data_IF_870356349344
#
_entry.id   IF_870356349344
#
_cell.length_a   1.000
_cell.length_b   1.000
_cell.length_c   1.000
_cell.angle_alpha   90.00
_cell.angle_beta   90.00
_cell.angle_gamma   90.00
#
_symmetry.space_group_name_H-M   'P 1'
#
loop_
_entity.id
_entity.type
_entity.pdbx_description
1 polymer ?
#
# COMPACT_ATOMS: atom_id res chain seq x y z
N UNK A 1 -9.38 10.77 18.64
CA UNK A 1 -9.89 9.71 17.91
C UNK A 1 -8.58 8.87 18.76
N UNK A 2 -8.53 7.66 18.75
CA UNK A 2 -7.33 6.64 18.75
C UNK A 2 -6.82 5.74 17.73
N UNK A 3 -5.42 5.16 18.01
CA UNK A 3 -5.16 5.13 16.69
C UNK A 3 -6.01 3.25 16.58
N UNK A 4 -6.77 3.22 17.09
CA UNK A 4 -7.37 1.41 16.43
C UNK A 4 -8.64 2.06 15.76
N UNK A 5 -9.02 3.14 16.36
CA UNK A 5 -10.54 3.53 15.16
C UNK A 5 -9.72 4.43 14.24
N UNK A 6 -8.84 4.83 14.03
CA UNK A 6 -7.67 5.28 12.90
C UNK A 6 -8.13 4.19 11.69
N UNK A 7 -7.34 3.09 12.34
CA UNK A 7 -6.72 2.13 11.69
C UNK A 7 -8.28 1.27 11.07
N UNK A 8 -9.55 1.05 12.12
CA UNK A 8 -10.63 0.31 10.94
C UNK A 8 -11.04 1.95 10.05
N UNK A 9 -11.05 2.83 9.96
CA UNK A 9 -11.35 3.73 9.17
C UNK A 9 -10.51 3.57 7.89
N UNK A 10 -8.96 3.81 7.97
CA UNK A 10 -8.00 3.15 6.86
C UNK A 10 -8.38 1.47 6.66
N UNK A 11 -8.67 0.69 7.60
CA UNK A 11 -9.24 -0.35 6.52
C UNK A 11 -10.24 -0.06 5.76
N UNK A 12 -11.31 0.22 5.81
CA UNK A 12 -12.40 0.24 5.11
C UNK A 12 -12.29 1.01 3.52
N UNK A 13 -11.49 1.82 4.03
CA UNK A 13 -11.06 3.00 2.22
C UNK A 13 -9.76 2.24 1.99
N UNK A 14 -9.31 1.00 2.15
CA UNK A 14 -8.15 0.32 1.98
C UNK A 14 -8.34 -0.90 1.05
N UNK A 15 -9.34 -1.46 1.80
CA UNK A 15 -9.99 -2.63 1.04
C UNK A 15 -11.58 -2.36 0.70
N UNK A 16 -11.95 -1.15 0.56
CA UNK A 16 -12.82 -0.78 -0.50
C UNK A 16 -13.01 -1.18 -1.66
N UNK A 17 -11.47 -0.65 -2.38
CA UNK A 17 -11.19 -0.76 -4.05
C UNK A 17 -10.72 -2.63 -4.31
N UNK A 18 -10.47 -3.19 -3.46
CA UNK A 18 -9.88 -4.15 -3.23
C UNK A 18 -10.94 -5.49 -3.14
N UNK A 19 -11.92 -5.39 -2.56
CA UNK A 19 -13.05 -5.62 -2.53
C UNK A 19 -14.25 -5.75 -3.10
N UNK A 20 -14.04 -4.80 -3.84
CA UNK A 20 -14.82 -4.00 -5.14
C UNK A 20 -14.35 -4.62 -6.36
N UNK A 21 -12.85 -5.12 -6.53
CA UNK A 21 -12.30 -5.58 -7.49
C UNK A 21 -13.04 -6.81 -8.18
N UNK A 22 -14.03 -6.66 -9.05
CA UNK A 22 -14.96 -7.97 -9.29
C UNK A 22 -14.09 -9.09 -10.29
N UNK A 23 -14.62 -10.25 -9.26
CA UNK A 23 -14.90 -11.26 -10.17
C UNK A 23 -14.36 -12.30 -11.39
N UNK A 24 -13.61 -13.08 -10.94
CA UNK A 24 -12.98 -14.14 -11.65
C UNK A 24 -11.90 -13.71 -12.26
N UNK A 25 -11.21 -14.88 -12.26
CA UNK A 25 -9.60 -14.15 -13.07
C UNK A 25 -9.72 -13.71 -14.59
N UNK A 26 -10.72 -14.17 -15.16
CA UNK A 26 -10.88 -14.21 -16.68
C UNK A 26 -11.64 -12.50 -16.63
N UNK A 27 -11.86 -11.86 -16.28
CA UNK A 27 -12.51 -10.92 -16.44
C UNK A 27 -11.84 -9.75 -16.67
N UNK A 28 -12.24 -9.18 -18.25
CA UNK A 28 -11.69 -7.67 -18.58
C UNK A 28 -10.90 -6.66 -17.97
N UNK A 29 -11.84 -6.19 -16.99
CA UNK A 29 -11.76 -5.68 -15.95
C UNK A 29 -10.53 -5.26 -14.68
N UNK A 30 -10.41 -6.85 -14.71
CA UNK A 30 -8.95 -7.75 -13.82
C UNK A 30 -8.03 -7.19 -14.70
N UNK A 31 -7.74 -6.92 -15.57
CA UNK A 31 -6.87 -6.83 -16.62
C UNK A 31 -6.28 -6.00 -16.95
N UNK A 32 -6.46 -4.77 -16.62
CA UNK A 32 -6.08 -3.26 -16.41
C UNK A 32 -5.88 -2.77 -14.90
N UNK A 33 -5.00 -2.39 -14.92
CA UNK A 33 -3.89 -2.34 -13.27
C UNK A 33 -4.52 -0.71 -13.46
N UNK A 34 -4.85 -0.33 -11.95
CA UNK A 34 -5.16 0.78 -11.95
C UNK A 34 -5.91 1.93 -12.30
N UNK A 35 -7.00 1.85 -12.24
CA UNK A 35 -7.68 2.14 -13.19
C UNK A 35 -8.75 3.66 -11.69
N UNK A 36 -8.71 3.01 -11.02
CA UNK A 36 -9.11 3.88 -9.92
C UNK A 36 -8.60 3.76 -8.02
N UNK A 37 -8.77 5.46 -8.30
CA UNK A 37 -8.02 5.33 -6.30
C UNK A 37 -6.89 4.52 -5.78
N UNK A 38 -5.96 4.24 -7.08
CA UNK A 38 -4.76 3.86 -6.72
C UNK A 38 -3.40 4.99 -6.62
N UNK A 39 -2.63 4.83 -6.58
CA UNK A 39 -1.53 5.37 -6.57
C UNK A 39 -0.83 4.51 -8.17
N UNK A 40 -0.99 4.69 -8.71
CA UNK A 40 -0.54 4.64 -10.08
C UNK A 40 1.53 4.51 -9.77
N UNK A 41 1.49 4.26 -11.28
CA UNK A 41 3.73 3.77 -11.45
C UNK A 41 4.30 5.35 -12.00
N UNK A 42 5.32 5.74 -11.89
CA UNK A 42 5.38 7.10 -12.69
C UNK A 42 4.85 7.40 -14.08
N UNK A 43 4.36 8.37 -14.35
CA UNK A 43 4.13 8.47 -16.33
C UNK A 43 3.00 7.57 -16.38
N UNK A 44 2.34 6.46 -15.01
CA UNK A 44 0.75 5.86 -15.74
C UNK A 44 -0.22 6.90 -16.38
N UNK A 45 -0.43 7.97 -15.86
CA UNK A 45 -1.55 8.58 -15.86
C UNK A 45 -1.43 9.95 -17.14
N UNK A 46 -0.22 10.16 -17.73
CA UNK A 46 0.44 10.54 -18.38
C UNK A 46 0.13 9.61 -19.76
N UNK A 47 0.56 8.70 -19.98
CA UNK A 47 0.06 7.43 -20.86
C UNK A 47 -1.18 6.86 -20.95
N UNK A 48 -2.20 6.89 -20.25
CA UNK A 48 -3.74 7.00 -19.94
C UNK A 48 -3.79 5.66 -19.76
N UNK A 49 -2.61 4.81 -19.20
CA UNK A 49 -2.88 3.75 -18.49
C UNK A 49 -3.18 3.19 -16.74
N UNK A 50 -3.03 3.96 -16.40
CA UNK A 50 -3.78 4.27 -14.46
C UNK A 50 -3.57 5.61 -14.06
N UNK A 51 -3.38 5.52 -12.82
CA UNK A 51 -3.51 6.98 -11.97
C UNK A 51 -2.48 7.53 -12.07
N UNK A 52 -2.15 8.56 -11.26
CA UNK A 52 -1.14 9.71 -10.63
C UNK A 52 -0.48 8.76 -9.74
N UNK A 53 0.87 9.66 -9.77
CA UNK A 53 1.94 8.56 -9.13
C UNK A 53 1.97 9.79 -7.46
N UNK A 54 0.95 10.20 -7.09
CA UNK A 54 1.18 11.30 -6.29
C UNK A 54 0.05 11.14 -5.87
N UNK A 55 -0.14 10.86 -4.15
CA UNK A 55 -1.28 11.70 -3.26
C UNK A 55 -0.87 12.47 -2.53
N UNK A 56 -2.23 13.22 -2.12
CA UNK A 56 -1.54 14.49 -1.04
C UNK A 56 -2.78 15.11 -0.21
N UNK A 57 -2.81 14.84 1.03
CA UNK A 57 -4.16 15.09 1.85
C UNK A 57 -3.43 16.72 2.63
N UNK A 58 -4.27 17.74 2.78
CA UNK A 58 -4.57 18.43 3.68
C UNK A 58 -5.21 18.21 5.27
N UNK A 59 -4.84 18.51 6.07
CA UNK A 59 -5.47 19.31 7.40
C UNK A 59 -5.17 19.65 8.16
N UNK A 60 -6.24 20.82 8.69
CA UNK A 60 -6.09 21.48 9.72
C UNK A 60 -5.33 20.91 11.23
N UNK A 61 -4.45 21.70 11.53
CA UNK A 61 -3.91 21.18 13.18
C UNK A 61 -4.08 22.18 13.86
N UNK A 62 -4.89 22.42 15.62
CA UNK A 62 -4.79 23.03 16.18
C UNK A 62 -3.58 22.22 17.54
N UNK A 63 -2.42 23.09 18.02
CA UNK A 63 -1.85 22.94 18.38
C UNK A 63 -2.34 23.47 19.62
N UNK A 64 -2.63 22.30 20.75
CA UNK A 64 -3.03 23.24 22.10
C UNK A 64 -2.04 23.31 22.82
N UNK A 65 -1.33 24.42 23.21
CA UNK A 65 -0.27 24.33 24.30
C UNK A 65 -0.62 23.82 25.90
N UNK A 66 -0.02 22.63 26.13
CA UNK A 66 -0.76 21.90 27.14
C UNK A 66 -1.06 22.73 28.13
N UNK A 67 -1.91 23.72 28.61
CA UNK A 67 -1.97 24.25 29.74
C UNK A 67 -2.64 23.41 30.61
N UNK A 68 -1.98 23.34 31.68
CA UNK A 68 -1.57 21.94 32.95
C UNK A 68 -0.14 21.14 32.23
N UNK A 69 0.51 21.66 31.70
CA UNK A 69 2.23 20.91 31.77
C UNK A 69 2.68 21.50 33.44
N UNK A 70 3.19 20.17 33.66
CA UNK A 70 3.97 20.38 34.99
C UNK A 70 5.29 21.74 34.74
N UNK A 71 5.61 22.42 35.74
CA UNK A 71 6.47 23.24 35.10
C UNK A 71 7.76 23.07 34.55
N UNK A 72 7.60 22.88 33.08
CA UNK A 72 9.18 22.12 32.51
C UNK A 72 8.78 21.37 31.63
N UNK A 73 7.56 20.60 30.88
CA UNK A 73 7.38 19.91 30.03
C UNK A 73 6.63 20.92 28.55
N UNK A 74 8.41 21.15 27.75
CA UNK A 74 8.81 22.21 26.70
C UNK A 74 8.67 21.47 25.70
N UNK A 75 7.79 20.40 25.75
CA UNK A 75 8.14 19.13 24.56
C UNK A 75 7.26 20.11 23.17
N UNK A 76 7.49 20.55 22.10
CA UNK A 76 7.19 20.32 20.88
C UNK A 76 6.16 19.44 20.65
N UNK A 77 4.73 19.63 20.25
CA UNK A 77 3.64 18.16 19.83
C UNK A 77 4.11 17.61 18.80
N UNK A 78 4.25 16.35 18.90
CA UNK A 78 4.77 15.64 17.57
C UNK A 78 4.20 14.73 16.79
N UNK A 79 4.06 14.25 15.88
CA UNK A 79 3.21 13.55 14.69
C UNK A 79 3.66 11.99 14.17
N UNK A 80 3.37 11.22 14.34
CA UNK A 80 3.37 9.93 13.74
C UNK A 80 2.31 9.51 12.76
N UNK A 81 2.98 8.98 11.84
CA UNK A 81 2.01 8.48 9.82
C UNK A 81 2.37 7.55 10.17
N UNK A 82 0.88 6.83 10.16
CA UNK A 82 1.23 5.31 9.61
C UNK A 82 0.51 5.51 8.44
N UNK A 83 1.67 5.00 7.15
CA UNK A 83 1.62 4.76 5.94
C UNK A 83 0.83 3.39 6.23
N UNK A 84 -0.33 3.11 5.55
CA UNK A 84 -0.67 2.04 4.91
C UNK A 84 -1.41 1.45 3.53
N UNK A 85 -0.79 0.03 2.83
CA UNK A 85 -1.17 0.01 1.46
C UNK A 85 -1.18 -1.39 1.30
N UNK A 86 -1.93 -1.39 0.35
CA UNK A 86 -2.05 -3.03 -0.43
C UNK A 86 -0.44 -3.67 -0.88
N UNK A 87 0.23 -4.41 -0.81
CA UNK A 87 1.54 -4.81 -1.62
C UNK A 87 0.65 -5.77 -2.54
N UNK A 88 0.89 -5.87 -4.13
CA UNK A 88 0.46 -6.70 -4.43
C UNK A 88 1.45 -8.28 -4.81
N UNK A 89 0.85 -9.13 -4.46
CA UNK A 89 0.90 -10.54 -5.01
C UNK A 89 0.56 -11.09 -5.74
N UNK A 90 0.89 -11.65 -6.44
CA UNK A 90 0.70 -13.28 -7.59
C UNK A 90 1.11 -14.17 -7.19
N UNK A 91 -0.49 -14.70 -6.88
CA UNK A 91 -0.29 -16.58 -6.70
C UNK A 91 -0.50 -16.86 -8.18
N UNK A 92 0.62 -17.93 -8.15
CA UNK A 92 0.32 -18.75 -9.71
C UNK A 92 0.48 -19.99 -9.21
N UNK A 93 -1.02 -20.82 -9.56
CA UNK A 93 -0.68 -22.17 -9.71
C UNK A 93 -0.06 -22.71 -11.12
N UNK A 94 1.24 -24.08 -10.22
CA UNK A 94 1.28 -24.71 -11.10
C UNK A 94 1.59 -26.02 -11.04
N UNK A 95 1.57 -27.13 -12.35
CA UNK A 95 1.33 -28.14 -12.44
C UNK A 95 2.34 -29.27 -12.73
N UNK A 96 2.79 -29.99 -11.74
CA UNK A 96 3.81 -31.22 -11.85
C UNK A 96 3.63 -31.59 -13.05
N UNK A 97 4.55 -31.76 -14.63
CA UNK A 97 4.47 -32.37 -15.49
C UNK A 97 4.95 -34.22 -14.99
N UNK A 98 4.81 -34.66 -15.98
CA UNK A 98 5.93 -35.98 -16.03
C UNK A 98 7.10 -36.05 -15.99
N UNK A 99 7.48 -34.90 -16.65
CA UNK A 99 9.13 -34.67 -17.20
C UNK A 99 9.94 -33.73 -16.00
N UNK A 100 8.96 -33.88 -14.50
CA UNK A 100 9.09 -33.21 -13.18
C UNK A 100 9.58 -31.51 -13.63
N UNK A 101 9.36 -31.13 -14.77
CA UNK A 101 8.76 -29.77 -14.76
C UNK A 101 7.18 -29.12 -14.17
N UNK A 102 7.73 -27.51 -13.85
CA UNK A 102 6.11 -27.00 -13.17
C UNK A 102 5.83 -25.67 -14.19
N UNK A 103 4.73 -26.29 -14.70
CA UNK A 103 4.19 -25.47 -15.76
C UNK A 103 2.69 -24.63 -15.10
N UNK A 104 3.30 -23.44 -15.41
CA UNK A 104 1.74 -22.56 -15.09
C UNK A 104 0.40 -22.86 -15.88
N UNK A 105 -0.53 -22.92 -14.48
CA UNK A 105 -2.20 -23.49 -14.82
C UNK A 105 -3.06 -22.22 -14.07
N UNK A 106 -4.08 -22.26 -14.91
CA UNK A 106 -5.49 -21.58 -14.30
C UNK A 106 -5.76 -21.72 -13.14
N UNK A 107 -5.68 -23.16 -12.95
CA UNK A 107 -6.92 -23.97 -12.21
C UNK A 107 -5.42 -25.22 -11.34
N UNK A 108 -5.23 -25.62 -10.11
CA UNK A 108 -4.54 -26.49 -9.82
C UNK A 108 -5.86 -27.91 -8.54
N UNK A 109 -6.40 -28.83 -9.26
CA UNK A 109 -7.01 -29.65 -8.30
C UNK A 109 -6.04 -30.29 -7.44
N UNK A 110 -6.18 -30.56 -6.22
CA UNK A 110 -5.86 -31.26 -4.96
C UNK A 110 -7.08 -32.12 -4.23
N UNK A 111 -7.44 -33.17 -4.78
CA UNK A 111 -8.28 -33.85 -4.33
C UNK A 111 -9.30 -33.28 -4.38
N UNK A 112 -10.27 -32.44 -3.21
CA UNK A 112 -11.30 -31.92 -3.50
C UNK A 112 -11.58 -30.35 -3.27
N UNK A 113 -9.90 -30.00 -3.53
CA UNK A 113 -9.78 -28.45 -3.53
C UNK A 113 -9.28 -27.92 -4.83
N UNK A 114 -9.86 -26.66 -5.03
CA UNK A 114 -9.11 -26.03 -6.57
C UNK A 114 -8.09 -24.60 -6.42
N UNK A 115 -7.36 -24.67 -6.64
CA UNK A 115 -5.95 -23.32 -6.40
C UNK A 115 -6.02 -22.83 -7.79
N UNK A 116 -6.82 -21.69 -7.45
CA UNK A 116 -7.05 -21.13 -8.96
C UNK A 116 -5.47 -19.74 -8.67
N UNK A 117 -5.03 -19.65 -9.76
CA UNK A 117 -3.84 -18.60 -10.40
C UNK A 117 -5.00 -17.08 -10.09
N UNK A 118 -4.22 -16.19 -9.11
CA UNK A 118 -4.91 -14.75 -8.89
C UNK A 118 -4.33 -13.68 -8.26
N UNK A 119 -4.24 -12.65 -8.42
CA UNK A 119 -3.24 -11.60 -7.48
C UNK A 119 -3.95 -11.71 -6.42
N UNK A 120 -3.37 -11.55 -5.41
CA UNK A 120 -3.66 -11.21 -3.78
C UNK A 120 -3.05 -9.73 -3.19
N UNK A 121 -3.12 -9.77 -2.43
CA UNK A 121 -3.11 -8.52 -1.87
C UNK A 121 -2.61 -8.42 -0.27
N UNK A 122 -1.12 -7.85 -0.15
CA UNK A 122 -0.65 -8.43 1.16
C UNK A 122 -0.82 -6.87 1.70
N UNK A 123 -1.48 -6.69 2.94
CA UNK A 123 -1.44 -5.90 3.85
C UNK A 123 -0.01 -4.99 4.56
N UNK A 124 0.06 -3.66 4.32
CA UNK A 124 1.81 -3.31 4.41
C UNK A 124 1.48 -2.26 5.61
N UNK A 125 1.93 -2.32 6.33
CA UNK A 125 1.98 -0.99 7.52
C UNK A 125 3.59 -0.62 7.80
N UNK A 126 3.71 1.31 7.88
CA UNK A 126 4.72 1.68 7.92
C UNK A 126 5.07 2.81 9.29
N UNK A 127 5.17 2.97 9.89
CA UNK A 127 5.07 4.11 11.09
C UNK A 127 6.24 4.79 10.87
N UNK A 128 5.91 6.07 10.14
CA UNK A 128 7.05 6.92 10.28
C UNK A 128 6.63 8.56 11.67
N UNK A 129 7.84 8.67 11.53
CA UNK A 129 8.20 9.56 13.00
C UNK A 129 8.59 9.19 13.77
N UNK A 130 8.57 9.45 15.52
CA UNK A 130 7.42 10.75 14.90
C UNK A 130 8.33 12.09 14.82
N UNK A 131 7.35 13.32 14.48
CA UNK A 131 7.97 14.14 13.29
C UNK A 131 7.55 15.28 14.86
N UNK A 132 9.02 16.51 15.21
CA UNK A 132 8.20 17.43 15.99
C UNK A 132 7.54 18.61 14.56
N UNK A 133 6.50 18.98 15.02
CA UNK A 133 5.43 19.84 14.54
C UNK A 133 5.69 21.37 14.73
N UNK A 134 6.96 21.59 14.45
CA UNK A 134 7.79 22.71 14.19
C UNK A 134 7.18 22.85 12.46
N UNK A 135 7.63 24.34 12.16
CA UNK A 135 7.74 24.88 10.59
C UNK A 135 8.43 24.70 10.05
N UNK A 136 8.23 23.36 9.09
CA UNK A 136 9.64 22.88 8.28
C UNK A 136 8.60 21.65 7.27
N UNK A 137 9.64 21.46 6.60
CA UNK A 137 9.30 19.74 5.62
C UNK A 137 10.43 18.58 6.09
N UNK A 138 9.73 17.68 5.72
CA UNK A 138 10.91 16.51 6.44
C UNK A 138 10.23 15.27 5.40
N UNK A 139 10.77 15.06 4.71
CA UNK A 139 10.83 13.86 3.49
C UNK A 139 11.37 12.52 3.69
N UNK A 140 10.92 11.53 3.68
CA UNK A 140 11.81 10.07 3.79
C UNK A 140 11.19 9.01 2.38
N UNK A 141 12.32 7.83 2.15
CA UNK A 141 12.21 7.41 1.26
C UNK A 141 11.24 5.71 1.77
N UNK A 142 10.73 5.17 1.43
CA UNK A 142 9.74 3.94 2.38
C UNK A 142 9.94 2.59 0.45
N UNK A 143 11.04 2.34 1.99
CA UNK A 143 11.01 0.70 1.35
C UNK A 143 10.39 -0.84 1.54
N UNK A 144 9.21 -1.27 0.75
CA UNK A 144 8.74 -2.76 1.04
C UNK A 144 9.80 -3.33 0.17
N UNK A 145 10.11 -4.85 0.95
CA UNK A 145 10.70 -5.70 -0.07
C UNK A 145 9.56 -6.57 -0.82
N UNK A 146 9.91 -6.55 -1.88
CA UNK A 146 9.66 -7.88 -2.61
C UNK A 146 9.73 -9.47 -2.14
N UNK A 147 9.49 -10.67 -2.98
CA UNK A 147 9.96 -11.69 -2.20
C UNK A 147 8.55 -12.71 -3.42
N UNK A 148 9.49 -14.10 -2.97
CA UNK A 148 9.19 -15.29 -3.81
C UNK A 148 8.85 -16.22 -2.30
N UNK A 149 7.82 -16.82 -2.22
CA UNK A 149 7.48 -18.22 -1.75
C UNK A 149 6.81 -19.04 -2.29
N UNK A 150 7.01 -20.20 -2.26
CA UNK A 150 6.95 -21.72 -2.87
C UNK A 150 6.13 -22.68 -1.25
N UNK A 151 4.59 -22.80 -2.25
CA UNK A 151 4.06 -24.15 -1.05
C UNK A 151 3.69 -25.32 -1.77
N UNK A 152 4.48 -26.53 -1.85
CA UNK A 152 4.60 -27.60 -2.27
C UNK A 152 3.12 -28.19 -2.21
N UNK A 153 2.23 -28.72 -3.03
CA UNK A 153 1.59 -29.73 -3.33
C UNK A 153 1.22 -30.68 -4.10
N UNK A 154 0.36 -31.81 -3.44
CA UNK A 154 0.39 -32.62 -4.37
C UNK A 154 -0.41 -32.38 -5.77
N UNK A 155 0.82 -33.20 -6.71
CA UNK A 155 0.64 -33.25 -8.28
C UNK A 155 1.13 -31.36 -8.83
N UNK A 156 1.89 -30.08 -7.85
CA UNK A 156 2.24 -29.35 -8.19
C UNK A 156 2.97 -28.17 -6.99
N UNK A 157 2.68 -26.94 -7.32
CA UNK A 157 2.88 -25.80 -6.63
C UNK A 157 2.29 -24.53 -6.46
N UNK A 158 2.28 -24.17 -5.21
CA UNK A 158 1.72 -22.89 -6.16
C UNK A 158 2.85 -21.45 -5.10
N UNK A 159 3.34 -20.97 -6.50
CA UNK A 159 4.28 -20.00 -6.79
C UNK A 159 3.50 -18.72 -6.34
N UNK A 160 3.84 -17.88 -5.00
CA UNK A 160 3.69 -16.35 -4.46
C UNK A 160 5.21 -15.75 -4.71
N UNK A 161 4.79 -14.68 -5.76
CA UNK A 161 5.42 -13.55 -6.24
C UNK A 161 4.77 -12.18 -5.39
N UNK A 162 5.73 -11.58 -4.71
CA UNK A 162 4.85 -10.21 -4.07
C UNK A 162 6.58 -9.23 -4.65
N UNK A 163 5.76 -7.93 -5.59
CA UNK A 163 6.85 -7.50 -5.86
C UNK A 163 7.06 -6.05 -4.80
N UNK A 164 8.22 -5.65 -5.23
CA UNK A 164 8.39 -4.40 -4.13
C UNK A 164 7.66 -3.55 -4.25
N UNK A 165 7.70 -2.51 -2.91
CA UNK A 165 7.11 -1.36 -3.11
C UNK A 165 8.07 0.10 -2.81
N UNK A 166 8.55 1.06 -3.50
CA UNK A 166 9.15 1.87 -3.06
C UNK A 166 8.11 3.54 -3.64
N UNK A 167 8.44 4.09 -2.16
CA UNK A 167 7.63 5.31 -2.00
C UNK A 167 8.43 6.76 -1.63
N UNK A 168 8.15 8.21 -2.00
CA UNK A 168 8.82 9.38 -0.96
C UNK A 168 7.39 9.46 -0.33
N UNK A 169 7.44 9.68 0.88
CA UNK A 169 6.88 10.24 1.79
C UNK A 169 6.95 12.00 2.05
N UNK A 170 6.30 13.13 2.23
CA UNK A 170 7.05 14.11 2.61
C UNK A 170 5.72 14.93 3.77
N UNK A 171 6.35 15.32 4.49
CA UNK A 171 5.45 15.65 5.61
C UNK A 171 5.67 17.41 5.54
N UNK A 172 4.36 18.31 5.43
CA UNK A 172 4.90 20.44 5.57
C UNK A 172 4.12 20.45 6.61
N UNK A 173 4.74 20.77 7.95
CA UNK A 173 4.20 22.12 8.44
C UNK A 173 3.95 23.44 8.90
N UNK A 174 3.06 23.95 8.40
CA UNK A 174 3.02 25.42 7.95
C UNK A 174 2.28 25.94 8.64
N UNK A 175 2.42 27.62 9.04
CA UNK A 175 1.07 28.08 9.87
C UNK A 175 0.15 28.42 8.94
N UNK A 176 -0.59 28.52 9.75
CA UNK A 176 -1.98 28.59 9.23
C UNK A 176 -3.40 29.51 10.02
N UNK A 177 -2.56 31.19 10.50
CA UNK A 177 -3.70 31.82 10.95
C UNK A 177 -3.26 30.99 12.68
N UNK A 178 -4.96 30.76 13.35
CA UNK A 178 -4.56 30.01 14.86
C UNK A 178 -4.07 28.78 14.87
N UNK A 179 -4.04 27.59 13.53
CA UNK A 179 -4.18 26.93 13.19
C UNK A 179 -2.65 26.78 12.54
N UNK A 180 -2.25 25.50 12.24
CA UNK A 180 -1.08 24.80 11.48
C UNK A 180 -2.10 23.99 10.17
N UNK A 181 -1.24 24.16 8.90
CA UNK A 181 -1.24 23.09 7.89
C UNK A 181 -0.69 21.72 7.90
N UNK A 182 -1.15 21.00 8.34
CA UNK A 182 -0.38 19.19 7.81
C UNK A 182 -0.77 19.11 6.46
N UNK A 183 0.46 19.18 5.51
CA UNK A 183 0.43 18.59 4.36
C UNK A 183 1.50 17.42 4.47
N UNK A 184 0.79 16.47 3.98
CA UNK A 184 0.99 14.71 3.72
C UNK A 184 0.78 14.11 2.20
N UNK A 185 2.07 14.35 1.89
CA UNK A 185 2.62 14.09 -0.19
C UNK A 185 3.13 12.27 -0.36
N UNK A 186 2.42 11.44 -0.64
CA UNK A 186 2.83 9.95 -0.65
C UNK A 186 3.38 9.94 -2.23
N UNK A 187 4.18 9.86 -2.86
CA UNK A 187 4.77 9.41 -4.06
C UNK A 187 5.52 8.30 -4.27
N UNK A 188 4.47 7.43 -5.74
CA UNK A 188 5.37 6.34 -6.17
C UNK A 188 6.70 6.59 -6.81
N UNK A 189 7.37 5.84 -6.55
CA UNK A 189 8.86 6.09 -6.96
C UNK A 189 9.53 4.78 -7.67
N UNK A 190 8.53 3.50 -7.94
CA UNK A 190 9.29 2.59 -8.28
C UNK A 190 9.35 2.91 -9.83
N UNK A 191 10.43 2.77 -10.41
CA UNK A 191 11.11 2.66 -11.80
C UNK A 191 10.53 1.79 -12.48
N UNK A 192 10.48 -0.16 -11.95
CA UNK A 192 10.33 -0.84 -12.38
C UNK A 192 8.17 -1.33 -12.15
N UNK A 193 8.00 -1.01 -13.25
CA UNK A 193 6.33 -1.53 -12.86
C UNK A 193 6.18 -2.91 -13.82
N UNK A 194 5.35 -3.52 -13.49
CA UNK A 194 5.51 -5.21 -14.76
C UNK A 194 3.56 -4.79 -14.72
N UNK A 195 3.82 -4.89 -16.44
CA UNK A 195 2.42 -5.52 -16.54
C UNK A 195 2.86 -6.97 -16.60
N UNK A 196 1.78 -7.37 -15.78
CA UNK A 196 1.86 -9.28 -16.10
C UNK A 196 0.29 -9.88 -16.80
#
# INVERSE_FOLDING_TARGET
MSLSLARLAADAVLYEGYLLYPYRATSGKNQVRWQFGVLGPPGAAARGVGEEADYQVQCPVRTTSAAGSAPGATGQPRLEVYLRCLQLQRRTAQQLQPDGSHVPVAELRVGSDTWTSWDEAVQVERMLGPFDLGAGAVAFDVEVEGGEEIEALPGGQLVRRRWPLQARVEVLFEPAGDLRRLTVRVVNTADDWHEA
#
